data_IF_700544998678
#
_entry.id   IF_700544998678
#
_cell.length_a   1.000
_cell.length_b   1.000
_cell.length_c   1.000
_cell.angle_alpha   90.00
_cell.angle_beta   90.00
_cell.angle_gamma   90.00
#
_symmetry.space_group_name_H-M   'P 1'
#
loop_
_entity.id
_entity.type
_entity.pdbx_description
1 polymer ?
#
# COMPACT_ATOMS: atom_id res chain seq x y z
N UNK A 1 54.64 29.64 -85.84
CA UNK A 1 53.79 28.52 -85.30
C UNK A 1 55.30 27.89 -84.56
N UNK A 2 55.56 27.44 -83.53
CA UNK A 2 56.11 26.56 -82.42
C UNK A 2 55.01 25.76 -81.61
N UNK A 3 54.55 24.95 -81.80
CA UNK A 3 53.45 23.43 -80.51
C UNK A 3 54.05 24.06 -79.55
N UNK A 4 53.86 24.05 -78.07
CA UNK A 4 54.21 23.96 -76.76
C UNK A 4 53.27 22.55 -75.97
N UNK A 5 54.34 21.64 -76.27
CA UNK A 5 54.16 20.23 -75.09
C UNK A 5 53.87 20.56 -73.67
N UNK A 6 52.45 20.28 -73.07
CA UNK A 6 52.36 20.34 -72.32
C UNK A 6 52.53 19.06 -71.29
N UNK A 7 53.17 18.52 -70.70
CA UNK A 7 53.40 17.34 -69.55
C UNK A 7 52.74 16.90 -68.84
N UNK A 8 51.48 16.23 -68.33
CA UNK A 8 50.22 16.11 -67.42
C UNK A 8 51.37 15.32 -66.71
N UNK A 9 51.45 15.25 -65.15
CA UNK A 9 51.60 14.46 -64.32
C UNK A 9 50.41 13.86 -63.90
N UNK A 10 50.26 11.88 -63.63
CA UNK A 10 49.48 11.43 -63.00
C UNK A 10 49.01 11.34 -61.96
N UNK A 11 47.82 12.00 -61.12
CA UNK A 11 47.05 12.28 -60.01
C UNK A 11 47.74 10.68 -59.18
N UNK A 12 47.80 11.18 -58.04
CA UNK A 12 48.08 9.66 -56.93
C UNK A 12 46.70 9.07 -56.58
N UNK A 13 46.06 8.02 -56.17
CA UNK A 13 44.93 7.74 -56.15
C UNK A 13 44.65 8.00 -54.77
N UNK A 14 43.09 8.04 -54.56
CA UNK A 14 42.37 8.87 -52.93
C UNK A 14 42.59 7.62 -51.90
N UNK A 15 42.65 7.47 -50.82
CA UNK A 15 42.55 6.47 -49.61
C UNK A 15 41.81 6.19 -49.67
N UNK A 16 41.11 4.73 -49.73
CA UNK A 16 39.90 3.76 -49.90
C UNK A 16 38.95 4.40 -48.39
N UNK A 17 38.13 4.09 -48.96
CA UNK A 17 37.09 4.39 -47.92
C UNK A 17 36.87 3.19 -47.26
N UNK A 18 37.15 3.48 -45.72
CA UNK A 18 37.26 2.36 -44.95
C UNK A 18 36.06 1.38 -44.61
N UNK A 19 35.74 0.22 -44.95
CA UNK A 19 34.52 -0.83 -44.51
C UNK A 19 33.44 -0.43 -43.54
N UNK A 20 32.97 -0.44 -43.56
CA UNK A 20 31.65 -0.02 -41.76
C UNK A 20 32.09 -1.04 -41.38
N UNK A 21 32.73 -1.10 -39.76
CA UNK A 21 32.75 -2.05 -39.04
C UNK A 21 32.16 -2.46 -38.44
N UNK A 22 31.87 -3.81 -38.65
CA UNK A 22 30.78 -4.71 -38.25
C UNK A 22 30.48 -4.39 -36.66
N UNK A 23 29.59 -4.16 -36.36
CA UNK A 23 28.96 -3.81 -35.12
C UNK A 23 28.81 -5.17 -34.14
N UNK A 24 29.90 -5.61 -33.28
CA UNK A 24 30.09 -6.91 -32.68
C UNK A 24 28.15 -7.52 -32.43
N UNK A 25 27.71 -8.32 -32.77
CA UNK A 25 26.59 -8.61 -32.15
C UNK A 25 26.70 -8.72 -30.53
N UNK A 26 25.38 -8.10 -30.27
CA UNK A 26 25.19 -8.69 -28.75
C UNK A 26 25.46 -9.69 -28.32
N UNK A 27 26.15 -10.26 -27.18
CA UNK A 27 26.62 -11.34 -26.59
C UNK A 27 24.85 -11.76 -25.78
N UNK A 28 25.00 -12.87 -26.07
CA UNK A 28 23.32 -13.30 -25.52
C UNK A 28 23.53 -12.87 -24.07
N UNK A 29 22.67 -12.74 -23.48
CA UNK A 29 22.20 -12.56 -22.11
C UNK A 29 22.23 -13.98 -21.29
N UNK A 30 23.10 -14.17 -20.03
CA UNK A 30 22.57 -15.44 -19.37
C UNK A 30 21.91 -14.95 -18.32
N UNK A 31 20.80 -14.48 -18.47
CA UNK A 31 19.94 -14.21 -17.45
C UNK A 31 18.57 -15.04 -17.89
N UNK A 32 18.50 -15.73 -16.68
CA UNK A 32 16.99 -17.51 -17.10
C UNK A 32 16.23 -16.26 -17.20
N UNK A 33 15.78 -14.92 -16.97
CA UNK A 33 14.32 -14.33 -16.75
C UNK A 33 14.77 -13.47 -18.26
N UNK A 34 15.56 -13.42 -18.91
CA UNK A 34 15.64 -12.75 -20.42
C UNK A 34 14.90 -13.40 -21.51
N UNK A 35 14.18 -12.70 -22.33
CA UNK A 35 13.00 -13.03 -23.18
C UNK A 35 13.66 -12.25 -24.30
N UNK A 36 14.11 -12.63 -25.66
CA UNK A 36 14.15 -11.71 -26.93
C UNK A 36 12.88 -11.50 -27.81
N UNK A 37 12.05 -12.11 -27.10
CA UNK A 37 10.55 -12.06 -28.09
C UNK A 37 10.08 -11.07 -26.67
N UNK A 38 10.73 -10.44 -25.89
CA UNK A 38 9.67 -8.99 -25.09
C UNK A 38 10.10 -7.84 -25.61
N UNK A 39 9.18 -7.21 -25.49
CA UNK A 39 9.58 -5.30 -26.09
C UNK A 39 10.62 -5.15 -24.74
N UNK A 40 11.53 -4.04 -25.99
CA UNK A 40 13.10 -3.64 -24.99
C UNK A 40 12.51 -2.14 -25.12
N UNK A 41 12.04 -1.77 -25.92
CA UNK A 41 11.80 -0.24 -26.71
C UNK A 41 11.18 0.50 -25.21
N UNK A 42 11.56 0.95 -24.38
CA UNK A 42 10.63 1.68 -23.75
C UNK A 42 9.68 3.00 -23.93
N UNK A 43 9.91 3.06 -24.85
CA UNK A 43 9.18 4.33 -26.11
C UNK A 43 7.59 3.29 -26.04
N UNK A 44 7.77 2.47 -26.63
CA UNK A 44 6.57 1.41 -27.20
C UNK A 44 5.75 1.06 -25.77
N UNK A 45 6.72 0.82 -25.04
CA UNK A 45 6.29 0.47 -23.33
C UNK A 45 5.28 1.07 -22.71
N UNK A 46 6.43 2.79 -22.92
CA UNK A 46 5.36 3.91 -22.20
C UNK A 46 3.85 4.35 -22.93
N UNK A 47 4.12 4.35 -24.27
CA UNK A 47 2.93 4.19 -24.65
C UNK A 47 1.46 3.38 -24.80
N UNK A 48 2.10 1.95 -24.32
CA UNK A 48 1.36 0.69 -24.37
C UNK A 48 1.11 1.10 -22.65
N UNK A 49 1.80 1.68 -21.68
CA UNK A 49 1.50 1.54 -20.47
C UNK A 49 0.44 3.31 -20.52
N UNK A 50 -0.64 3.42 -21.01
CA UNK A 50 -1.31 4.20 -20.64
C UNK A 50 -2.07 4.53 -19.36
N UNK A 51 -1.44 6.01 -18.61
CA UNK A 51 -2.27 6.17 -17.68
C UNK A 51 -3.40 6.57 -17.44
N UNK A 52 -4.31 5.46 -18.30
CA UNK A 52 -5.68 5.17 -17.87
C UNK A 52 -6.06 5.34 -16.03
N UNK A 53 -6.64 6.07 -15.42
CA UNK A 53 -7.36 5.72 -14.55
C UNK A 53 -7.54 4.33 -14.29
N UNK A 54 -6.18 3.43 -13.75
CA UNK A 54 -7.02 1.92 -13.33
C UNK A 54 -7.84 2.41 -12.02
N UNK A 55 -9.27 0.92 -12.54
CA UNK A 55 -10.59 0.83 -11.45
C UNK A 55 -9.76 0.79 -9.69
N UNK A 56 -10.59 1.50 -9.07
CA UNK A 56 -10.59 1.22 -7.97
C UNK A 56 -10.56 -0.10 -7.25
N UNK A 57 -9.68 -0.48 -6.40
CA UNK A 57 -9.36 -2.07 -6.34
C UNK A 57 -9.19 -2.10 -4.55
N UNK A 58 -10.03 -1.08 -4.85
CA UNK A 58 -10.39 -0.62 -2.72
C UNK A 58 -11.29 -1.91 -2.03
N UNK A 59 -12.40 -2.49 -2.92
CA UNK A 59 -12.98 -3.63 -2.80
C UNK A 59 -12.18 -4.92 -2.27
N UNK A 60 -11.15 -4.37 -3.19
CA UNK A 60 -10.56 -6.18 -3.15
C UNK A 60 -9.64 -6.37 -1.47
N UNK A 61 -9.54 -5.27 -1.12
CA UNK A 61 -9.43 -4.77 0.36
C UNK A 61 -9.97 -5.22 1.42
N UNK A 62 -11.44 -4.36 1.34
CA UNK A 62 -12.26 -4.98 2.16
C UNK A 62 -12.92 -6.13 2.73
N UNK A 63 -12.64 -7.23 1.60
CA UNK A 63 -13.26 -8.32 1.35
C UNK A 63 -12.01 -9.24 2.44
N UNK A 64 -11.15 -8.79 2.85
CA UNK A 64 -9.89 -9.45 3.27
C UNK A 64 -9.77 -9.35 4.77
N UNK A 65 -10.29 -8.15 5.31
CA UNK A 65 -10.30 -7.52 6.82
C UNK A 65 -10.74 -8.32 7.55
N UNK A 66 -9.71 -8.67 8.63
CA UNK A 66 -9.97 -9.46 9.34
C UNK A 66 -11.12 -9.08 10.22
N UNK A 67 -11.98 -10.00 11.56
CA UNK A 67 -12.98 -9.41 11.96
C UNK A 67 -12.12 -9.61 13.52
N UNK A 68 -12.23 -7.91 14.12
CA UNK A 68 -11.46 -7.95 15.01
C UNK A 68 -11.73 -8.89 16.73
N UNK A 69 -12.87 -9.52 16.49
CA UNK A 69 -13.50 -9.92 17.02
C UNK A 69 -12.32 -11.93 17.40
N UNK A 70 -12.09 -12.08 16.37
CA UNK A 70 -10.86 -13.71 16.07
C UNK A 70 -9.42 -13.18 16.48
N UNK A 71 -9.26 -11.61 16.62
CA UNK A 71 -7.88 -11.67 16.69
C UNK A 71 -7.48 -11.70 18.33
N UNK A 72 -5.54 -11.81 18.51
CA UNK A 72 -5.17 -12.31 19.43
C UNK A 72 -5.21 -10.66 20.49
N UNK A 73 -5.26 -11.03 21.30
CA UNK A 73 -4.94 -10.31 22.41
C UNK A 73 -3.58 -9.90 22.85
N UNK A 74 -2.63 -9.38 23.31
CA UNK A 74 -0.97 -8.91 24.04
C UNK A 74 -1.69 -9.01 24.83
N UNK A 75 -1.25 -10.32 26.18
CA UNK A 75 -1.53 -10.20 27.61
C UNK A 75 -0.85 -9.63 28.38
N UNK A 76 -0.92 -8.80 29.58
CA UNK A 76 -0.13 -7.60 30.26
C UNK A 76 1.42 -8.42 30.58
N UNK A 77 2.60 -7.64 30.72
CA UNK A 77 3.59 -8.09 30.90
C UNK A 77 3.51 -8.63 32.46
N UNK A 78 4.34 -9.84 32.68
CA UNK A 78 4.54 -10.32 34.05
C UNK A 78 5.27 -9.17 35.00
N UNK A 79 5.02 -9.19 36.26
CA UNK A 79 5.69 -7.81 37.10
C UNK A 79 7.07 -7.60 37.32
N UNK A 80 7.88 -7.17 37.20
CA UNK A 80 8.99 -7.37 37.49
C UNK A 80 9.60 -8.00 38.56
N UNK A 81 10.52 -8.95 38.28
CA UNK A 81 11.29 -10.11 39.77
C UNK A 81 11.97 -9.45 41.17
N UNK A 82 12.46 -8.30 40.43
CA UNK A 82 12.73 -7.41 42.27
C UNK A 82 12.48 -7.07 42.93
N UNK A 83 10.61 -7.19 42.37
CA UNK A 83 9.48 -7.22 43.46
C UNK A 83 9.26 -5.29 44.01
N UNK A 84 9.95 -4.35 43.46
CA UNK A 84 10.58 -3.17 44.49
C UNK A 84 9.92 -2.04 43.61
N UNK A 85 9.52 -2.61 42.09
CA UNK A 85 8.98 -1.79 40.48
C UNK A 85 8.20 -1.74 40.34
N UNK A 86 6.86 -1.24 40.45
CA UNK A 86 5.68 -1.20 38.99
C UNK A 86 6.03 -0.56 37.80
N UNK A 87 5.68 -1.37 36.74
CA UNK A 87 5.48 -0.76 35.77
C UNK A 87 4.40 0.94 35.96
N UNK A 88 4.82 1.62 35.19
CA UNK A 88 4.40 2.71 35.32
C UNK A 88 3.09 2.77 34.44
N UNK A 89 1.50 3.02 34.83
CA UNK A 89 0.54 2.77 33.71
C UNK A 89 0.38 3.20 32.76
N UNK A 90 0.10 1.78 31.85
CA UNK A 90 0.06 2.56 30.77
C UNK A 90 -0.90 3.70 29.88
N UNK A 91 -0.42 4.39 29.02
CA UNK A 91 -1.15 5.42 28.27
C UNK A 91 -1.30 5.31 27.02
N UNK A 92 -2.31 5.30 26.80
CA UNK A 92 -2.67 5.10 25.22
C UNK A 92 -2.65 6.13 23.99
N UNK A 93 -2.14 7.40 24.43
CA UNK A 93 -1.33 8.38 23.76
C UNK A 93 -0.09 7.95 23.60
N UNK A 94 0.65 7.04 24.37
CA UNK A 94 2.04 7.06 24.33
C UNK A 94 1.92 5.66 23.40
N UNK A 95 2.64 5.87 22.07
CA UNK A 95 2.14 5.30 21.02
C UNK A 95 3.13 4.41 20.49
N UNK A 96 3.83 3.23 20.51
CA UNK A 96 4.67 2.20 19.71
C UNK A 96 4.25 1.83 18.26
N UNK A 97 5.32 2.63 17.16
CA UNK A 97 4.71 2.30 16.35
C UNK A 97 5.59 0.89 15.95
N UNK A 98 5.17 -0.34 14.69
CA UNK A 98 5.41 -1.50 14.63
C UNK A 98 4.97 -1.45 13.31
N UNK A 99 6.25 -2.12 12.28
CA UNK A 99 6.55 -2.04 10.71
C UNK A 99 6.83 -3.50 10.60
N UNK A 100 5.84 -4.14 10.09
CA UNK A 100 6.08 -5.69 9.64
C UNK A 100 7.21 -6.10 8.81
N UNK A 101 8.37 -5.41 7.86
CA UNK A 101 8.57 -5.70 7.52
C UNK A 101 10.42 -5.11 7.47
N UNK A 102 11.33 -5.34 7.15
CA UNK A 102 12.83 -4.95 6.80
C UNK A 102 12.76 -4.19 5.72
N UNK A 103 11.93 -3.93 4.88
CA UNK A 103 12.47 -2.94 3.48
C UNK A 103 12.83 -1.37 3.91
N UNK A 104 13.77 -1.13 3.61
CA UNK A 104 13.92 0.14 4.43
C UNK A 104 13.13 1.15 3.53
N UNK A 105 12.64 0.74 2.39
CA UNK A 105 11.75 2.18 1.42
C UNK A 105 10.65 2.39 2.17
N UNK A 106 9.91 0.97 2.36
CA UNK A 106 8.92 0.67 3.11
C UNK A 106 8.52 1.47 4.42
N UNK A 107 9.59 0.97 5.06
CA UNK A 107 9.90 1.50 6.95
C UNK A 107 9.97 3.34 6.89
N UNK A 108 10.95 3.54 6.18
CA UNK A 108 10.91 5.10 5.77
C UNK A 108 9.99 5.79 5.41
N UNK A 109 8.89 5.51 4.51
CA UNK A 109 7.41 5.88 3.68
C UNK A 109 6.45 5.64 5.21
N UNK A 110 6.58 4.70 6.16
CA UNK A 110 5.36 4.62 6.60
C UNK A 110 6.25 5.26 7.78
N UNK A 111 7.04 5.11 8.38
CA UNK A 111 7.57 6.13 9.87
C UNK A 111 7.55 7.45 9.36
N UNK A 112 8.46 8.41 8.20
CA UNK A 112 8.08 9.54 7.75
C UNK A 112 6.45 9.96 8.15
N UNK A 113 5.24 8.83 6.78
CA UNK A 113 4.29 9.72 6.93
C UNK A 113 3.87 9.69 8.43
N UNK A 114 4.32 8.53 9.65
CA UNK A 114 3.30 8.48 10.73
C UNK A 114 3.57 10.48 11.47
N UNK A 115 5.24 10.47 11.61
CA UNK A 115 5.80 11.01 12.17
C UNK A 115 5.42 12.55 12.12
N UNK A 116 4.67 12.62 10.25
CA UNK A 116 4.21 13.73 9.74
C UNK A 116 2.65 14.27 10.42
N UNK A 117 1.99 12.82 10.10
CA UNK A 117 0.60 13.05 10.86
C UNK A 117 0.10 12.80 12.15
N UNK A 118 0.92 12.90 13.13
CA UNK A 118 0.74 12.20 14.55
C UNK A 118 -0.25 13.58 15.39
N UNK A 119 -0.92 13.06 15.66
CA UNK A 119 -1.44 14.46 16.23
C UNK A 119 -0.93 15.03 17.43
N UNK A 120 -1.45 16.03 18.21
CA UNK A 120 -1.48 17.00 19.10
C UNK A 120 -1.91 15.88 20.41
N UNK A 121 -0.54 15.71 21.54
CA UNK A 121 -1.04 15.13 22.64
C UNK A 121 -1.03 13.71 22.70
N UNK A 122 -0.59 13.27 20.77
CA UNK A 122 0.03 12.02 21.03
C UNK A 122 1.37 11.87 20.79
N UNK A 123 2.47 10.94 21.74
CA UNK A 123 3.55 10.43 21.98
C UNK A 123 3.96 9.37 21.28
N UNK A 124 5.02 9.23 20.47
CA UNK A 124 5.21 8.44 19.76
C UNK A 124 6.83 7.58 20.17
N UNK A 125 7.03 6.80 21.16
CA UNK A 125 8.04 6.14 21.97
C UNK A 125 8.81 5.70 21.27
N UNK A 126 8.55 5.12 19.67
CA UNK A 126 9.75 4.51 18.82
C UNK A 126 8.66 4.05 17.78
N UNK A 127 9.65 3.73 17.15
CA UNK A 127 9.62 2.34 16.02
C UNK A 127 10.09 1.07 16.44
N UNK A 128 9.80 -0.03 15.76
CA UNK A 128 10.53 -1.40 15.71
C UNK A 128 9.69 -1.88 14.46
N UNK A 129 10.79 -2.40 13.98
CA UNK A 129 11.15 -3.56 12.59
C UNK A 129 10.74 -4.72 13.20
N UNK A 130 9.63 -5.79 12.90
CA UNK A 130 8.82 -7.18 13.41
C UNK A 130 8.48 -8.09 12.05
N UNK A 131 10.04 -8.20 11.30
CA UNK A 131 9.78 -8.56 10.06
C UNK A 131 9.00 -10.00 10.43
N UNK A 132 7.52 -10.12 9.67
CA UNK A 132 6.96 -11.06 9.78
C UNK A 132 6.27 -11.27 8.20
N UNK A 133 5.94 -12.73 8.63
CA UNK A 133 5.97 -13.51 6.89
C UNK A 133 4.21 -13.32 6.63
N UNK A 134 4.03 -12.75 5.28
CA UNK A 134 2.62 -12.29 5.11
C UNK A 134 2.10 -13.79 4.52
N UNK A 135 2.62 -14.57 4.08
CA UNK A 135 2.27 -15.99 3.80
C UNK A 135 1.65 -15.95 2.02
N UNK A 136 2.13 -14.73 1.59
CA UNK A 136 1.80 -14.72 0.06
C UNK A 136 3.13 -14.94 -0.19
N UNK A 137 3.40 -15.40 -1.68
CA UNK A 137 4.63 -15.01 -2.26
C UNK A 137 5.35 -13.68 -2.81
N UNK A 138 6.20 -13.82 -3.67
CA UNK A 138 6.68 -12.13 -3.64
C UNK A 138 5.95 -11.48 -4.79
N UNK A 139 5.06 -11.95 -5.91
CA UNK A 139 4.21 -11.64 -6.63
C UNK A 139 2.89 -12.26 -6.32
N UNK A 140 2.39 -11.03 -4.67
CA UNK A 140 0.69 -11.61 -4.91
C UNK A 140 -0.47 -11.04 -6.16
N UNK A 141 -1.10 -11.72 -6.61
CA UNK A 141 -2.34 -11.51 -7.25
C UNK A 141 -3.39 -10.89 -6.35
N UNK A 142 -4.35 -10.44 -7.37
CA UNK A 142 -5.56 -10.27 -6.47
C UNK A 142 -5.89 -9.79 -5.31
N UNK A 143 -6.63 -10.61 -4.07
CA UNK A 143 -6.74 -10.56 -2.74
C UNK A 143 -5.64 -11.56 -1.99
N UNK A 144 -4.80 -11.65 -2.67
CA UNK A 144 -3.58 -12.44 -1.76
C UNK A 144 -2.33 -11.00 -1.55
N UNK A 145 -2.52 -9.57 -2.43
CA UNK A 145 -2.32 -8.84 -1.83
C UNK A 145 -2.43 -8.40 -0.68
N UNK A 146 -3.71 -7.78 -0.46
CA UNK A 146 -4.61 -7.36 1.11
C UNK A 146 -4.19 -8.44 1.86
N UNK A 147 -4.39 -9.82 1.54
CA UNK A 147 -4.81 -10.81 2.73
C UNK A 147 -3.16 -10.82 3.40
N UNK A 148 -1.71 -10.76 2.26
CA UNK A 148 -0.67 -10.89 2.97
C UNK A 148 -0.89 -9.54 3.71
N UNK A 149 -0.94 -8.12 3.32
CA UNK A 149 -1.12 -6.81 4.36
C UNK A 149 -1.61 -7.21 5.70
N UNK A 150 -2.72 -7.85 5.53
CA UNK A 150 -3.19 -8.18 7.15
C UNK A 150 -2.65 -8.90 7.86
N UNK A 151 -2.46 -10.29 7.00
CA UNK A 151 -1.49 -11.27 7.96
C UNK A 151 0.12 -10.55 8.46
N UNK A 152 0.13 -9.80 8.04
CA UNK A 152 1.66 -8.88 8.32
C UNK A 152 1.65 -8.35 9.51
N UNK A 153 0.31 -7.78 9.66
CA UNK A 153 0.11 -7.21 10.56
C UNK A 153 -0.28 -8.22 12.07
N UNK A 154 -1.28 -8.94 11.66
CA UNK A 154 -1.43 -10.10 12.86
C UNK A 154 -0.54 -10.70 13.41
N UNK A 155 0.33 -11.54 12.36
CA UNK A 155 1.70 -11.85 12.96
C UNK A 155 2.77 -11.22 13.06
N UNK A 156 2.87 -9.90 13.44
CA UNK A 156 3.67 -9.05 14.04
C UNK A 156 3.12 -9.08 15.31
N UNK A 157 2.03 -8.62 15.84
CA UNK A 157 1.14 -8.47 16.47
C UNK A 157 1.03 -9.82 18.03
N UNK A 158 1.18 -11.00 17.51
CA UNK A 158 1.32 -12.04 17.82
C UNK A 158 2.60 -12.53 18.41
N UNK A 159 3.65 -12.09 17.46
CA UNK A 159 4.89 -12.80 18.04
C UNK A 159 5.33 -11.56 18.92
N UNK A 160 4.72 -9.75 18.83
CA UNK A 160 5.28 -9.29 20.11
C UNK A 160 4.09 -9.92 21.13
N UNK A 161 3.21 -10.41 21.20
CA UNK A 161 2.69 -10.99 22.13
C UNK A 161 3.28 -12.12 22.86
N UNK A 162 4.04 -12.88 22.02
CA UNK A 162 4.71 -13.99 22.84
C UNK A 162 6.26 -13.56 23.36
N UNK A 163 6.82 -12.34 23.11
CA UNK A 163 7.97 -11.82 23.52
C UNK A 163 7.70 -11.38 24.74
N UNK A 164 8.12 -11.64 26.17
CA UNK A 164 8.06 -11.68 27.13
C UNK A 164 8.72 -9.79 27.54
N UNK A 165 9.92 -10.18 26.82
CA UNK A 165 10.94 -8.78 26.87
C UNK A 165 10.35 -8.03 26.49
N UNK A 166 9.73 -8.18 25.02
CA UNK A 166 9.17 -6.90 24.54
C UNK A 166 8.28 -6.39 25.13
N UNK A 167 7.47 -6.86 25.86
CA UNK A 167 5.91 -6.49 26.48
C UNK A 167 6.71 -5.86 27.89
N UNK A 168 8.02 -6.55 28.29
CA UNK A 168 8.30 -5.43 29.54
C UNK A 168 9.04 -4.19 29.36
N UNK A 169 9.44 -4.26 28.20
CA UNK A 169 9.97 -2.73 27.91
C UNK A 169 8.60 -1.68 27.31
N UNK A 170 7.59 -2.70 27.07
CA UNK A 170 6.69 -1.88 26.64
C UNK A 170 6.02 -0.68 27.59
N UNK A 171 6.12 -1.95 28.44
CA UNK A 171 5.23 -1.28 29.79
C UNK A 171 6.43 -0.74 30.99
N UNK A 172 7.44 -0.73 31.11
CA UNK A 172 8.63 0.37 31.32
C UNK A 172 8.34 1.92 31.06
N UNK A 173 7.97 1.81 29.83
CA UNK A 173 7.61 3.24 28.78
C UNK A 173 6.52 3.90 28.85
N UNK A 174 5.47 3.11 29.63
CA UNK A 174 3.94 3.35 29.59
C UNK A 174 3.51 3.33 28.14
N UNK A 175 3.69 2.16 27.23
CA UNK A 175 3.09 2.29 26.14
C UNK A 175 1.90 1.93 26.08
N UNK A 176 0.55 2.24 25.67
CA UNK A 176 -0.41 1.92 25.80
C UNK A 176 -1.35 1.82 24.86
N UNK A 177 -0.95 1.67 23.35
CA UNK A 177 -1.20 1.81 22.68
C UNK A 177 -0.10 1.45 21.19
N UNK A 178 -0.20 0.52 20.25
CA UNK A 178 0.64 -0.17 19.42
C UNK A 178 -0.03 0.30 18.00
N UNK A 179 0.37 1.03 17.11
CA UNK A 179 0.28 1.39 15.71
C UNK A 179 0.94 0.63 14.59
N UNK A 180 0.64 -0.14 14.56
CA UNK A 180 1.08 -1.46 13.26
C UNK A 180 0.80 -0.77 11.93
N UNK A 181 1.73 -0.53 11.00
CA UNK A 181 1.38 0.16 9.84
C UNK A 181 2.04 -1.10 8.23
N UNK A 182 1.34 -1.50 7.36
CA UNK A 182 2.13 -2.45 6.69
C UNK A 182 2.00 -2.04 5.05
N UNK A 183 2.65 -2.36 3.99
CA UNK A 183 2.66 -2.51 2.93
C UNK A 183 2.77 -3.64 2.04
N UNK A 184 1.58 -4.08 1.00
CA UNK A 184 1.68 -5.09 0.49
C UNK A 184 1.37 -4.93 -0.79
N UNK A 185 2.31 -4.89 -2.19
CA UNK A 185 2.19 -4.33 -3.32
C UNK A 185 1.21 -6.08 -4.11
N UNK A 186 0.58 -5.49 -5.07
CA UNK A 186 0.29 -7.25 -5.86
C UNK A 186 -0.23 -6.83 -7.38
N UNK A 187 -0.51 -7.75 -7.87
CA UNK A 187 -1.42 -7.39 -9.46
C UNK A 187 -2.54 -7.66 -9.02
N UNK A 188 -3.48 -6.88 -9.85
CA UNK A 188 -5.10 -7.55 -9.88
C UNK A 188 -4.70 -7.59 -11.07
N UNK A 189 -5.81 -9.02 -11.65
CA UNK A 189 -6.08 -9.79 -13.23
C UNK A 189 -7.35 -8.84 -13.13
N UNK A 190 -7.72 -8.83 -14.22
CA UNK A 190 -9.11 -8.05 -15.03
C UNK A 190 -10.13 -9.39 -14.80
N UNK A 191 -10.79 -10.35 -14.08
CA UNK A 191 -11.42 -10.09 -13.89
C UNK A 191 -12.24 -9.90 -12.70
N UNK A 192 -11.31 -9.87 -11.60
CA UNK A 192 -11.70 -9.02 -10.16
C UNK A 192 -11.81 -7.52 -10.17
N UNK A 193 -10.42 -7.04 -10.97
CA UNK A 193 -11.06 -5.57 -11.66
C UNK A 193 -12.78 -5.56 -12.60
N UNK A 194 -13.08 -6.31 -13.27
CA UNK A 194 -14.11 -6.01 -13.81
C UNK A 194 -15.60 -6.23 -13.33
N UNK A 195 -15.53 -7.60 -12.12
CA UNK A 195 -16.32 -8.17 -11.20
C UNK A 195 -16.41 -6.86 -10.34
N UNK A 196 -15.49 -6.77 -9.78
CA UNK A 196 -15.59 -4.97 -8.77
C UNK A 196 -16.07 -3.71 -9.57
N UNK A 197 -16.08 -3.63 -10.85
CA UNK A 197 -16.42 -2.46 -11.46
C UNK A 197 -17.52 -2.58 -12.14
N UNK A 198 -18.43 -3.60 -12.12
CA UNK A 198 -19.53 -4.35 -12.88
C UNK A 198 -20.17 -2.86 -13.16
N UNK A 199 -20.65 -2.10 -14.34
CA UNK A 199 -21.43 -0.93 -14.52
C UNK A 199 -20.34 -0.32 -15.84
N UNK A 200 -19.35 -0.57 -16.21
CA UNK A 200 -18.92 0.01 -17.55
C UNK A 200 -18.43 -1.59 -18.71
N UNK A 201 -19.37 -1.27 -19.66
CA UNK A 201 -19.64 -2.00 -20.44
C UNK A 201 -17.92 -2.60 -21.01
N UNK A 202 -17.83 -4.04 -21.08
CA UNK A 202 -16.54 -4.54 -22.24
C UNK A 202 -15.66 -3.44 -22.83
N UNK A 203 -14.73 -2.83 -22.09
CA UNK A 203 -13.59 -2.32 -23.51
C UNK A 203 -12.78 -3.59 -23.60
N UNK A 204 -12.42 -3.71 -24.54
CA UNK A 204 -11.49 -5.11 -24.83
C UNK A 204 -10.34 -4.57 -24.81
N UNK A 205 -9.54 -5.69 -23.89
CA UNK A 205 -7.90 -5.95 -23.52
C UNK A 205 -7.76 -5.37 -22.04
N UNK A 206 -8.09 -5.87 -21.24
CA UNK A 206 -7.75 -5.42 -20.35
C UNK A 206 -6.54 -5.74 -19.48
N UNK A 207 -5.25 -4.86 -19.11
CA UNK A 207 -4.11 -5.39 -18.54
C UNK A 207 -3.92 -5.23 -17.07
N UNK A 208 -3.08 -6.10 -16.58
CA UNK A 208 -3.16 -6.23 -15.50
C UNK A 208 -2.51 -5.01 -15.00
N UNK A 209 -2.84 -5.09 -13.69
CA UNK A 209 -2.50 -3.51 -12.69
C UNK A 209 -1.94 -3.82 -11.15
N UNK A 210 -0.56 -3.34 -11.18
CA UNK A 210 0.15 -2.83 -10.35
C UNK A 210 -0.36 -1.96 -9.19
N UNK A 211 -0.99 -2.42 -7.85
CA UNK A 211 -1.61 -1.54 -6.46
C UNK A 211 -0.24 -2.21 -5.60
N UNK A 212 -0.67 -1.34 -4.85
CA UNK A 212 -0.19 -0.90 -3.46
C UNK A 212 -1.16 -1.19 -2.44
N UNK A 213 -1.56 -1.76 -1.83
CA UNK A 213 -2.43 -1.69 -0.79
C UNK A 213 -1.68 -1.30 1.21
N UNK A 214 -1.98 -0.47 1.58
CA UNK A 214 -1.26 0.24 2.46
C UNK A 214 -2.32 -0.15 4.34
N UNK A 215 -2.17 -0.39 5.05
CA UNK A 215 -2.63 -1.18 6.29
C UNK A 215 -1.97 -0.09 7.40
N UNK A 216 -2.81 0.31 8.15
CA UNK A 216 -2.93 0.75 10.10
C UNK A 216 -4.02 0.48 10.48
N UNK A 217 -2.92 -0.07 11.76
CA UNK A 217 -3.97 -0.79 12.53
C UNK A 217 -3.83 -0.17 14.19
N UNK A 218 -4.24 0.12 15.21
CA UNK A 218 -4.74 0.64 16.00
C UNK A 218 -4.26 -1.25 16.81
N UNK A 219 -4.06 -0.96 17.93
CA UNK A 219 -4.44 -2.38 19.08
C UNK A 219 -3.78 -1.67 20.32
N UNK A 220 -4.87 -1.43 21.56
CA UNK A 220 -5.05 -0.80 22.39
C UNK A 220 -4.34 -2.13 23.69
N UNK A 221 -3.23 -1.58 24.35
CA UNK A 221 -2.94 -2.55 25.46
C UNK A 221 -3.21 -2.09 26.58
N UNK A 222 -4.41 -1.24 26.74
CA UNK A 222 -5.31 -0.60 27.82
C UNK A 222 -6.55 -1.49 27.87
N UNK A 223 -6.86 -2.80 28.24
CA UNK A 223 -7.73 -4.12 28.35
C UNK A 223 -8.23 -3.40 30.34
N UNK A 224 -9.50 -3.15 30.38
CA UNK A 224 -9.74 -3.24 31.76
C UNK A 224 -10.10 -4.35 32.23
N UNK A 225 -9.71 -5.17 33.44
CA UNK A 225 -9.82 -6.45 34.05
C UNK A 225 -11.62 -6.74 33.56
N UNK A 226 -12.15 -5.36 33.43
CA UNK A 226 -13.72 -5.93 32.96
C UNK A 226 -14.90 -5.98 31.77
N UNK A 227 -13.80 -5.12 30.85
CA UNK A 227 -13.76 -4.64 29.48
C UNK A 227 -13.57 -5.41 28.55
N UNK A 228 -14.24 -5.40 27.26
CA UNK A 228 -13.62 -6.15 26.04
C UNK A 228 -12.46 -5.92 25.42
N UNK A 229 -12.14 -6.50 24.90
CA UNK A 229 -10.53 -5.64 24.48
C UNK A 229 -11.52 -4.66 23.53
N UNK A 230 -10.34 -3.81 23.98
CA UNK A 230 -10.98 -2.17 22.88
C UNK A 230 -10.56 -2.60 21.53
N UNK A 231 -11.15 -2.77 20.26
CA UNK A 231 -10.96 -4.01 19.39
C UNK A 231 -10.29 -2.97 18.25
N UNK A 232 -9.28 -3.82 17.83
CA UNK A 232 -8.53 -3.75 16.79
C UNK A 232 -9.08 -2.57 15.65
N UNK A 233 -7.95 -1.08 15.61
CA UNK A 233 -9.03 -0.73 14.61
C UNK A 233 -8.61 -0.12 12.81
N UNK A 234 -8.87 -0.97 12.08
CA UNK A 234 -8.06 -0.97 10.83
C UNK A 234 -8.49 0.40 9.58
N UNK A 235 -7.81 0.73 8.90
CA UNK A 235 -7.60 1.92 8.27
C UNK A 235 -6.58 1.39 7.18
N UNK A 236 -7.49 1.29 6.11
CA UNK A 236 -6.56 0.61 4.78
C UNK A 236 -6.79 1.45 3.35
N UNK A 237 -5.95 1.85 2.64
CA UNK A 237 -6.32 2.97 1.37
C UNK A 237 -5.01 1.85 0.11
N UNK A 238 -5.84 1.71 -1.17
CA UNK A 238 -4.67 1.03 -2.23
C UNK A 238 -4.55 2.39 -2.78
N UNK A 239 -3.36 2.43 -3.69
CA UNK A 239 -2.72 2.95 -4.22
C UNK A 239 -3.81 3.33 -5.54
N UNK A 240 -3.41 4.19 -5.95
CA UNK A 240 -4.37 4.15 -7.83
C UNK A 240 -3.82 3.32 -8.79
N UNK A 241 -3.16 2.33 -8.79
CA UNK A 241 -2.67 1.87 -9.44
C UNK A 241 -1.39 2.06 -10.43
N UNK A 242 -1.04 0.99 -11.41
CA UNK A 242 0.02 1.02 -12.42
C UNK A 242 -0.50 0.11 -13.31
N UNK A 243 -0.95 0.34 -14.83
CA UNK A 243 -0.81 -0.46 -15.83
C UNK A 243 0.28 -1.38 -15.75
N UNK A 244 0.80 -2.82 -15.85
CA UNK A 244 1.93 -3.33 -16.25
C UNK A 244 1.67 -4.18 -17.70
N UNK A 245 2.74 -3.93 -18.42
CA UNK A 245 2.50 -3.85 -19.71
C UNK A 245 2.45 -5.94 -19.92
N UNK A 246 1.12 -6.20 -20.92
CA UNK A 246 0.75 -7.89 -20.62
C UNK A 246 1.66 -8.46 -21.41
N UNK A 247 2.75 -8.30 -21.91
CA UNK A 247 3.43 -9.38 -22.63
C UNK A 247 4.04 -9.77 -21.18
N UNK A 248 4.67 -8.57 -20.51
CA UNK A 248 5.66 -9.06 -19.38
C UNK A 248 4.78 -9.69 -18.15
N UNK A 249 3.87 -9.52 -18.07
CA UNK A 249 2.60 -10.23 -17.11
C UNK A 249 2.52 -11.66 -17.79
N UNK A 250 1.93 -11.95 -18.51
CA UNK A 250 2.16 -13.04 -19.34
C UNK A 250 3.00 -13.83 -19.09
N UNK A 251 4.40 -13.76 -19.46
CA UNK A 251 5.83 -13.81 -19.42
C UNK A 251 5.73 -14.61 -18.16
N UNK A 252 5.72 -13.73 -17.11
CA UNK A 252 5.62 -13.71 -15.80
C UNK A 252 4.72 -15.08 -15.27
N UNK A 253 3.61 -14.77 -15.66
CA UNK A 253 2.65 -16.06 -15.56
C UNK A 253 2.92 -17.60 -16.38
N UNK A 254 3.91 -17.58 -17.00
CA UNK A 254 4.34 -18.62 -18.32
C UNK A 254 5.50 -19.44 -16.99
N UNK A 255 6.11 -18.51 -16.05
CA UNK A 255 7.00 -19.38 -15.16
C UNK A 255 6.50 -19.99 -13.72
N UNK A 256 4.87 -19.80 -14.06
CA UNK A 256 3.88 -20.83 -13.09
C UNK A 256 4.33 -20.30 -11.56
N UNK A 257 3.41 -20.78 -10.77
CA UNK A 257 3.38 -20.18 -9.39
C UNK A 257 3.79 -20.91 -8.21
N UNK A 258 3.90 -20.56 -7.34
CA UNK A 258 4.12 -20.79 -5.64
C UNK A 258 2.93 -21.89 -5.58
N UNK A 259 1.80 -21.68 -5.89
CA UNK A 259 0.57 -22.33 -5.47
C UNK A 259 -0.19 -22.59 -5.99
N UNK A 260 -1.37 -23.67 -5.62
CA UNK A 260 -2.40 -23.99 -7.11
C UNK A 260 -3.23 -23.31 -7.24
N UNK A 261 -3.67 -22.58 -6.10
CA UNK A 261 -4.79 -21.38 -6.37
C UNK A 261 -4.29 -20.19 -7.38
N UNK A 262 -3.01 -20.32 -7.84
CA UNK A 262 -2.35 -19.59 -8.81
C UNK A 262 -2.73 -18.14 -8.51
N UNK A 263 -2.64 -18.06 -6.86
CA UNK A 263 -2.22 -16.10 -6.24
C UNK A 263 -0.96 -16.17 -6.13
N UNK A 264 0.22 -16.73 -6.37
CA UNK A 264 1.38 -16.58 -5.83
C UNK A 264 2.37 -16.77 -6.95
N UNK A 265 2.51 -15.83 -7.66
CA UNK A 265 3.60 -15.76 -9.41
C UNK A 265 4.90 -16.09 -8.81
N UNK A 266 5.87 -17.21 -9.23
CA UNK A 266 7.21 -17.68 -9.12
C UNK A 266 8.04 -15.97 -9.55
N UNK A 267 7.97 -15.63 -10.52
CA UNK A 267 8.39 -14.24 -10.88
C UNK A 267 7.63 -12.94 -11.04
N UNK A 268 8.17 -12.31 -10.43
CA UNK A 268 7.91 -10.95 -10.90
C UNK A 268 7.36 -10.05 -11.65
N UNK A 269 6.82 -9.33 -12.12
CA UNK A 269 6.46 -8.28 -13.72
C UNK A 269 7.96 -7.61 -13.31
N UNK A 270 8.55 -7.38 -11.93
CA UNK A 270 9.18 -6.14 -12.31
C UNK A 270 10.74 -6.74 -12.19
N UNK A 271 10.74 -7.93 -12.25
CA UNK A 271 11.93 -8.87 -12.43
C UNK A 271 12.09 -9.28 -13.70
N UNK A 272 11.05 -9.67 -14.48
CA UNK A 272 11.37 -9.54 -16.12
C UNK A 272 11.27 -8.41 -16.61
N UNK A 273 11.04 -6.83 -16.51
CA UNK A 273 11.28 -5.76 -17.20
C UNK A 273 12.47 -5.24 -16.74
N UNK A 274 13.26 -6.05 -15.23
CA UNK A 274 14.90 -5.13 -15.01
C UNK A 274 15.64 -6.00 -15.80
N UNK A 275 15.37 -7.23 -16.04
CA UNK A 275 16.24 -8.59 -17.01
C UNK A 275 16.31 -8.30 -18.52
N UNK A 276 14.91 -7.67 -19.25
CA UNK A 276 15.02 -7.37 -20.35
C UNK A 276 15.10 -5.81 -20.83
N UNK A 277 15.26 -4.83 -20.13
CA UNK A 277 15.87 -3.10 -19.88
C UNK A 277 16.69 -3.10 -19.10
N UNK A 278 17.71 -2.90 -19.40
CA UNK A 278 19.04 -2.49 -19.02
C UNK A 278 18.68 -0.69 -17.96
N UNK A 279 19.11 -1.29 -16.81
CA UNK A 279 19.35 -0.22 -15.64
C UNK A 279 17.68 0.32 -15.45
N UNK A 280 17.04 -0.87 -15.56
CA UNK A 280 15.31 -0.32 -15.19
C UNK A 280 15.50 -1.03 -13.59
N UNK A 281 14.79 -0.39 -12.22
CA UNK A 281 14.26 -0.97 -10.95
C UNK A 281 13.53 -1.88 -10.89
N UNK A 282 13.72 -2.75 -10.76
CA UNK A 282 12.55 -4.05 -10.80
C UNK A 282 11.71 -3.68 -9.33
N UNK A 283 11.98 -2.62 -8.64
CA UNK A 283 10.87 -2.24 -7.24
C UNK A 283 10.32 -1.12 -7.83
N UNK A 284 10.68 -0.37 -8.69
CA UNK A 284 10.77 0.92 -9.12
C UNK A 284 10.04 1.24 -9.98
N UNK A 285 9.94 -0.14 -11.12
CA UNK A 285 9.78 0.31 -12.63
C UNK A 285 8.87 1.17 -13.24
N UNK A 286 7.65 1.17 -12.33
CA UNK A 286 6.51 2.40 -12.78
C UNK A 286 7.11 3.86 -13.25
N UNK A 287 8.42 4.45 -12.17
CA UNK A 287 9.09 5.49 -12.25
C UNK A 287 9.27 5.70 -13.98
N UNK A 288 10.07 4.31 -14.10
CA UNK A 288 10.50 4.21 -16.13
C UNK A 288 9.07 4.38 -16.87
N UNK A 289 8.11 3.59 -16.60
CA UNK A 289 6.74 3.35 -17.35
C UNK A 289 5.70 4.23 -17.50
N UNK A 290 5.91 4.58 -16.20
CA UNK A 290 4.08 5.52 -16.14
C UNK A 290 4.89 6.62 -15.84
N UNK A 291 6.13 6.75 -15.45
CA UNK A 291 6.46 8.56 -14.85
C UNK A 291 6.50 8.84 -13.32
N UNK A 292 5.68 7.83 -12.70
CA UNK A 292 5.49 8.08 -11.06
C UNK A 292 6.08 7.04 -10.49
N UNK A 293 6.88 7.22 -9.09
CA UNK A 293 7.51 6.17 -8.31
C UNK A 293 5.86 5.18 -7.54
N UNK A 294 5.99 3.73 -7.54
CA UNK A 294 5.84 2.96 -6.22
C UNK A 294 5.43 4.50 -5.35
N UNK A 295 6.42 4.63 -4.71
CA UNK A 295 6.21 5.02 -3.18
C UNK A 295 5.84 6.47 -3.42
N UNK A 296 5.82 7.13 -4.14
CA UNK A 296 4.52 8.36 -4.60
C UNK A 296 3.36 7.81 -4.14
N UNK A 297 2.63 6.77 -5.33
CA UNK A 297 1.36 6.22 -5.59
C UNK A 297 1.42 5.94 -3.81
N UNK A 298 2.23 5.06 -3.33
CA UNK A 298 1.28 4.77 -1.65
C UNK A 298 1.47 5.93 -1.11
N UNK A 299 2.09 6.84 -1.37
CA UNK A 299 1.95 8.18 -0.55
C UNK A 299 0.71 8.82 -0.63
N UNK A 300 0.06 9.07 -1.96
CA UNK A 300 -0.86 9.58 -1.75
C UNK A 300 -2.02 8.62 -1.51
N UNK A 301 -2.13 7.25 -1.18
CA UNK A 301 -2.85 6.39 -0.67
C UNK A 301 -3.03 6.49 1.05
N UNK A 302 -1.34 6.68 1.56
CA UNK A 302 -1.77 7.43 3.03
C UNK A 302 -2.17 8.99 3.09
N UNK A 303 -1.91 9.82 2.31
CA UNK A 303 -2.55 11.08 2.64
C UNK A 303 -3.89 10.96 2.71
N UNK A 304 -4.68 10.33 1.62
CA UNK A 304 -6.02 9.92 1.16
C UNK A 304 -6.84 9.85 2.70
N UNK A 305 -6.01 8.92 3.76
CA UNK A 305 -6.51 8.04 5.03
C UNK A 305 -5.83 9.21 5.84
N UNK A 306 -5.41 10.42 5.94
CA UNK A 306 -4.42 10.95 7.10
C UNK A 306 -5.69 11.62 7.90
N UNK A 307 -6.78 11.94 8.07
CA UNK A 307 -7.77 12.88 8.57
C UNK A 307 -8.59 11.03 9.63
N UNK A 308 -8.70 9.77 8.79
CA UNK A 308 -8.93 8.37 9.37
C UNK A 308 -8.12 7.57 10.23
N UNK A 309 -6.48 7.75 10.20
CA UNK A 309 -5.19 7.28 10.55
C UNK A 309 -6.16 6.82 12.05
N UNK A 310 -6.16 5.36 12.86
CA UNK A 310 -6.38 5.17 13.93
C UNK A 310 -5.51 5.84 14.96
N UNK A 311 -5.50 7.24 15.63
CA UNK A 311 -4.29 7.20 16.37
C UNK A 311 -5.66 7.27 17.39
N UNK A 312 -4.55 6.94 18.69
CA UNK A 312 -5.35 7.14 20.27
C UNK A 312 -5.76 8.39 20.03
N UNK A 313 -7.00 8.64 21.14
CA UNK A 313 -8.11 10.05 21.72
C UNK A 313 -6.22 10.48 22.46
N UNK A 314 -6.18 11.64 21.93
CA UNK A 314 -5.39 12.52 23.21
C UNK A 314 -6.45 12.55 24.11
N UNK A 315 -5.85 12.26 25.46
CA UNK A 315 -6.36 12.38 26.77
C UNK A 315 -6.48 13.66 27.79
N UNK A 316 -6.31 14.64 26.81
CA UNK A 316 -5.81 16.23 27.15
C UNK A 316 -7.33 16.76 26.81
N UNK A 317 -7.98 16.35 25.67
CA UNK A 317 -8.92 17.26 25.18
C UNK A 317 -10.58 17.08 25.69
N UNK A 318 -10.72 16.23 26.43
CA UNK A 318 -11.74 15.60 27.40
C UNK A 318 -11.56 16.41 28.42
N UNK A 319 -10.86 16.31 29.40
CA UNK A 319 -10.70 17.71 30.15
C UNK A 319 -10.63 19.30 30.29
N UNK A 320 -10.75 19.63 29.34
CA UNK A 320 -10.70 21.19 28.77
C UNK A 320 -11.96 21.41 28.36
N UNK A 321 -13.10 21.13 29.62
CA UNK A 321 -13.80 21.99 29.52
C UNK A 321 -14.97 22.07 28.77
N UNK A 322 -15.26 21.57 27.39
CA UNK A 322 -15.74 21.69 26.48
C UNK A 322 -17.32 20.50 26.68
N UNK A 323 -18.31 20.99 26.89
CA UNK A 323 -19.19 19.44 26.52
C UNK A 323 -18.74 18.63 25.39
N UNK A 324 -19.34 17.28 25.49
CA UNK A 324 -18.96 16.28 24.12
C UNK A 324 -20.35 17.29 22.90
N UNK A 325 -19.35 17.70 22.26
CA UNK A 325 -20.25 17.83 20.68
C UNK A 325 -20.59 16.37 20.59
N UNK A 326 -21.72 15.80 20.96
CA UNK A 326 -22.84 15.33 20.19
C UNK A 326 -23.01 15.21 18.59
N UNK A 327 -21.84 13.95 17.87
CA UNK A 327 -21.37 14.79 16.55
C UNK A 327 -23.12 13.73 16.30
N UNK A 328 -24.31 14.24 15.79
CA UNK A 328 -25.07 13.19 15.68
C UNK A 328 -25.12 12.83 13.95
N UNK A 329 -24.62 11.43 13.58
CA UNK A 329 -24.83 11.57 12.14
C UNK A 329 -26.16 11.39 12.03
N UNK A 330 -26.81 12.32 10.87
CA UNK A 330 -28.03 12.14 9.78
C UNK A 330 -27.17 11.09 9.09
N UNK A 331 -27.79 10.23 9.21
CA UNK A 331 -27.65 9.52 7.67
C UNK A 331 -28.97 8.91 7.58
N UNK A 332 -29.76 8.93 6.31
CA UNK A 332 -30.68 7.77 5.74
C UNK A 332 -30.93 6.41 6.20
N UNK A 333 -29.74 6.30 6.59
CA UNK A 333 -29.83 4.66 7.66
C UNK A 333 -30.62 4.56 8.61
N UNK A 334 -31.08 6.13 9.11
CA UNK A 334 -31.86 6.08 10.40
C UNK A 334 -32.89 5.83 10.79
N UNK A 335 -33.67 5.56 9.60
CA UNK A 335 -34.76 5.77 9.27
C UNK A 335 -35.60 4.69 9.01
N UNK A 336 -36.71 3.92 10.10
CA UNK A 336 -37.31 2.78 9.73
C UNK A 336 -37.70 3.37 8.50
N UNK A 337 -37.63 1.82 7.75
CA UNK A 337 -38.18 1.62 6.13
C UNK A 337 -39.61 1.83 6.66
N UNK A 338 -40.96 2.38 6.17
CA UNK A 338 -42.14 2.78 6.12
C UNK A 338 -42.37 2.36 4.58
N UNK A 339 -42.82 0.77 4.19
CA UNK A 339 -43.04 0.45 2.97
C UNK A 339 -44.43 1.71 2.45
N UNK A 340 -44.00 2.30 1.12
CA UNK A 340 -45.20 2.66 0.42
C UNK A 340 -44.46 4.52 0.72
N UNK A 341 -43.84 4.85 1.45
CA UNK A 341 -43.75 6.34 1.09
C UNK A 341 -42.54 6.80 -0.22
N UNK A 342 -42.79 7.76 -0.51
CA UNK A 342 -41.92 8.55 -1.38
C UNK A 342 -40.64 8.87 -0.54
N UNK A 343 -39.45 7.99 -0.46
CA UNK A 343 -38.58 8.35 0.30
C UNK A 343 -37.58 9.66 0.28
N UNK A 344 -37.87 10.15 -0.86
CA UNK A 344 -37.03 11.44 -0.72
C UNK A 344 -38.16 12.56 0.20
N UNK A 345 -39.57 12.36 0.32
CA UNK A 345 -40.12 13.13 1.12
C UNK A 345 -39.84 13.29 2.65
N UNK A 346 -40.09 11.94 3.16
CA UNK A 346 -39.66 11.48 4.25
C UNK A 346 -38.52 11.93 4.75
N UNK A 347 -37.13 11.50 3.88
CA UNK A 347 -36.04 12.31 4.11
C UNK A 347 -36.07 13.84 4.23
N UNK A 348 -36.27 14.66 3.50
CA UNK A 348 -36.61 15.68 3.52
C UNK A 348 -37.37 16.36 5.21
N UNK A 349 -38.08 15.79 5.17
CA UNK A 349 -38.99 16.25 6.60
C UNK A 349 -38.11 15.79 7.88
N UNK A 350 -37.42 15.13 7.97
CA UNK A 350 -36.61 14.42 8.94
C UNK A 350 -35.30 15.55 8.99
N UNK A 351 -34.93 15.72 7.96
CA UNK A 351 -33.49 16.29 7.74
C UNK A 351 -33.92 18.49 8.25
N UNK A 352 -35.52 18.76 7.50
CA UNK A 352 -35.88 19.83 8.51
C UNK A 352 -36.11 19.70 9.47
N UNK A 353 -36.73 18.53 10.35
CA UNK A 353 -36.64 18.60 12.09
C UNK A 353 -35.94 18.48 12.86
N UNK A 354 -34.92 17.68 12.27
CA UNK A 354 -33.49 17.89 12.75
C UNK A 354 -32.54 18.88 12.81
N UNK A 355 -32.76 19.77 11.43
CA UNK A 355 -32.23 21.01 11.39
C UNK A 355 -32.97 21.79 12.44
N UNK A 356 -34.30 22.05 13.05
CA UNK A 356 -34.70 22.68 13.84
C UNK A 356 -34.50 22.60 15.07
N UNK A 357 -34.18 21.10 15.73
CA UNK A 357 -33.59 20.73 16.88
C UNK A 357 -32.28 21.38 16.96
N UNK A 358 -31.43 21.23 16.22
CA UNK A 358 -29.73 21.98 16.21
C UNK A 358 -30.15 23.75 16.37
N UNK A 359 -30.95 24.25 15.47
CA UNK A 359 -30.97 25.10 15.95
C UNK A 359 -31.47 25.84 17.34
N UNK A 360 -32.34 25.04 17.96
CA UNK A 360 -32.67 25.17 19.36
C UNK A 360 -32.02 24.69 19.96
N UNK A 361 -31.36 23.92 20.14
CA UNK A 361 -30.07 23.66 20.76
C UNK A 361 -28.83 24.45 20.58
N UNK A 362 -29.14 25.37 19.75
CA UNK A 362 -27.54 26.29 19.37
C UNK A 362 -28.22 27.93 19.89
N UNK A 363 -29.46 28.22 20.22
CA UNK A 363 -30.20 28.99 21.41
C UNK A 363 -30.04 28.96 22.44
N UNK A 364 -30.36 27.87 23.04
CA UNK A 364 -30.14 27.41 24.33
C UNK A 364 -28.78 27.85 25.08
#
# INVERSE_FOLDING_TARGET
MPSTSNTQRPAAPAPGAAAPSATPAPAKSTDPLFNPNLPTNLELLQNNTSILPAPSAAKLSNRHKPNPQTLPTIPPPAPPRDGTRSYPAPNRAIVQVVIPTANKGKVDLLVGHLRRTKPAGVTIAGHTEVPADSGVGEQPYDGAGPRGAFRRVVAAVRKLGGDGEYRARLAARGVGTLLVASVENFLAREEEIVGAAAGTGRVGGAVPVDYGVVVFCRVDLVGGETAPPPPWVWRVGVSRGVTAPAEYWRAAEAFGFEDQAREHGRVTVGELLAANIPGLDKADWHKVLAGVSRYELLGEAMRAMEAELPWPAAEGAARAGGAPVLSRKLSISVLPLVLGSHLMATAYAVAERATDLNVREWRD
#
